data_IF_907125686454
#
_entry.id   IF_907125686454
#
_cell.length_a   1.000
_cell.length_b   1.000
_cell.length_c   1.000
_cell.angle_alpha   90.00
_cell.angle_beta   90.00
_cell.angle_gamma   90.00
#
_symmetry.space_group_name_H-M   'P 1'
#
loop_
_entity.id
_entity.type
_entity.pdbx_description
1 polymer ?
#
# COMPACT_ATOMS: atom_id res chain seq x y z
N UNK A 1 -13.68 8.66 2.62
CA UNK A 1 -13.68 7.26 1.78
C UNK A 1 -14.46 6.40 3.17
N UNK A 2 -15.87 5.96 2.16
CA UNK A 2 -16.24 4.77 3.16
C UNK A 2 -15.45 3.64 3.31
N UNK A 3 -16.57 3.09 3.77
CA UNK A 3 -16.61 1.21 4.08
C UNK A 3 -17.10 0.62 3.78
N UNK A 4 -17.23 -0.63 3.46
CA UNK A 4 -17.29 -1.88 3.43
C UNK A 4 -16.75 -3.10 3.99
N UNK A 5 -17.41 -4.36 4.60
CA UNK A 5 -17.17 -5.13 5.35
C UNK A 5 -17.71 -6.22 4.58
N UNK A 6 -16.59 -7.28 4.39
CA UNK A 6 -17.15 -8.84 4.31
C UNK A 6 -16.44 -9.83 5.90
N UNK A 7 -17.54 -10.87 5.95
CA UNK A 7 -16.86 -11.53 7.24
C UNK A 7 -16.32 -13.08 6.89
N UNK A 8 -15.64 -13.72 7.31
CA UNK A 8 -15.04 -15.59 7.01
C UNK A 8 -14.12 -15.53 5.72
N UNK A 9 -13.51 -14.56 5.33
CA UNK A 9 -12.95 -13.88 4.12
C UNK A 9 -11.83 -14.91 4.42
N UNK A 10 -11.67 -16.12 3.59
CA UNK A 10 -9.96 -17.26 3.50
C UNK A 10 -8.96 -16.09 3.03
N UNK A 11 -7.60 -15.92 3.72
CA UNK A 11 -6.80 -15.34 3.14
C UNK A 11 -6.34 -15.57 1.92
N UNK A 12 -6.21 -17.08 1.54
CA UNK A 12 -5.64 -17.16 0.44
C UNK A 12 -6.04 -17.39 -0.52
N UNK A 13 -7.68 -17.49 -0.82
CA UNK A 13 -8.37 -17.12 -1.77
C UNK A 13 -8.43 -15.39 -2.14
N UNK A 14 -8.18 -14.73 -1.06
CA UNK A 14 -8.20 -13.16 -1.43
C UNK A 14 -7.15 -12.96 -1.91
N UNK A 15 -6.07 -13.32 -1.42
CA UNK A 15 -4.71 -13.38 -1.87
C UNK A 15 -4.54 -13.51 -3.69
N UNK A 16 -4.66 -14.74 -3.73
CA UNK A 16 -5.19 -14.98 -4.99
C UNK A 16 -5.53 -14.32 -5.94
N UNK A 17 -6.90 -13.76 -5.37
CA UNK A 17 -8.06 -13.03 -6.49
C UNK A 17 -6.98 -11.52 -6.73
N UNK A 18 -6.56 -11.11 -5.26
CA UNK A 18 -5.57 -9.23 -5.60
C UNK A 18 -4.50 -9.63 -6.52
N UNK A 19 -3.92 -11.04 -6.39
CA UNK A 19 -2.52 -10.86 -7.44
C UNK A 19 -3.05 -11.11 -9.08
N UNK A 20 -4.46 -11.83 -9.31
CA UNK A 20 -4.76 -11.57 -10.26
C UNK A 20 -5.50 -9.94 -10.57
N UNK A 21 -5.72 -9.94 -9.60
CA UNK A 21 -6.06 -7.91 -10.48
C UNK A 21 -4.84 -7.47 -10.37
N UNK A 22 -3.92 -7.37 -9.76
CA UNK A 22 -2.96 -6.53 -9.88
C UNK A 22 -2.31 -6.57 -11.10
N UNK A 23 -2.51 -7.53 -11.90
CA UNK A 23 -2.17 -7.25 -13.78
C UNK A 23 -2.75 -5.92 -14.30
N UNK A 24 -4.30 -5.67 -13.74
CA UNK A 24 -4.98 -4.54 -14.64
C UNK A 24 -4.71 -3.78 -13.52
N UNK A 25 -4.46 -3.17 -12.69
CA UNK A 25 -4.73 -1.77 -11.63
C UNK A 25 -3.28 -1.24 -11.21
N UNK A 26 -3.68 -0.06 -11.83
CA UNK A 26 -2.72 1.01 -11.58
C UNK A 26 -1.97 0.95 -10.51
N UNK A 27 -1.03 1.37 -9.69
CA UNK A 27 -0.23 1.80 -8.13
C UNK A 27 -0.94 0.71 -7.25
N UNK A 28 -0.95 -0.51 -7.59
CA UNK A 28 -1.16 -1.58 -6.92
C UNK A 28 0.24 -1.81 -5.43
N UNK A 29 -0.58 -2.41 -4.28
CA UNK A 29 0.19 -2.72 -3.31
C UNK A 29 -0.52 -3.55 -2.20
N UNK A 30 0.45 -5.18 -2.25
CA UNK A 30 0.21 -6.06 -1.37
C UNK A 30 1.00 -6.60 -0.69
N UNK A 31 0.76 -6.40 0.81
CA UNK A 31 1.46 -6.80 2.15
C UNK A 31 0.91 -7.89 2.71
N UNK A 32 1.46 -9.15 2.85
CA UNK A 32 0.87 -10.17 3.74
C UNK A 32 2.32 -10.39 4.51
N UNK A 33 1.07 -10.96 6.09
CA UNK A 33 1.90 -11.69 7.00
C UNK A 33 2.35 -13.03 6.80
N UNK A 34 1.77 -13.77 5.26
CA UNK A 34 2.08 -15.29 5.16
C UNK A 34 1.81 -16.29 6.73
N UNK A 35 0.90 -15.83 7.49
CA UNK A 35 0.93 -16.72 8.24
C UNK A 35 1.57 -16.24 9.58
N UNK A 36 2.29 -15.61 9.52
CA UNK A 36 3.29 -15.23 10.76
C UNK A 36 2.70 -14.08 11.43
N UNK A 37 2.53 -15.01 12.87
CA UNK A 37 1.66 -13.91 14.25
C UNK A 37 2.86 -13.11 14.95
N UNK A 38 2.69 -11.82 14.34
CA UNK A 38 3.60 -10.28 14.86
C UNK A 38 2.57 -9.89 16.03
N UNK A 39 3.85 -9.48 17.07
CA UNK A 39 3.56 -9.16 17.92
C UNK A 39 2.30 -7.87 17.79
N UNK A 40 3.44 -6.91 17.02
CA UNK A 40 2.71 -5.23 16.73
C UNK A 40 1.59 -5.82 15.30
N UNK A 41 1.71 -6.94 14.54
CA UNK A 41 0.82 -6.64 13.49
C UNK A 41 -0.25 -7.32 13.06
N UNK A 42 -1.51 -6.13 13.37
CA UNK A 42 -2.74 -6.35 13.02
C UNK A 42 -3.25 -6.93 11.78
N UNK A 43 -2.63 -6.75 10.67
CA UNK A 43 -3.38 -7.51 9.61
C UNK A 43 -2.54 -8.86 8.93
N UNK A 44 -3.46 -9.95 8.64
CA UNK A 44 -3.02 -10.93 7.85
C UNK A 44 -2.82 -10.16 6.32
N UNK A 45 -3.47 -9.60 5.85
CA UNK A 45 -3.54 -8.71 4.35
C UNK A 45 -3.54 -7.51 4.40
N UNK A 46 -2.79 -6.76 3.60
CA UNK A 46 -3.50 -5.11 3.40
C UNK A 46 -3.10 -4.52 1.97
N UNK A 47 -4.06 -4.18 1.21
CA UNK A 47 -3.55 -3.63 0.06
C UNK A 47 -4.28 -2.56 -0.52
N UNK A 48 -4.01 -2.04 -1.52
CA UNK A 48 -4.34 -0.66 -2.03
C UNK A 48 -3.92 -0.84 -3.89
N UNK A 49 -4.89 -0.18 -3.89
CA UNK A 49 -4.63 0.37 -5.72
C UNK A 49 -5.15 1.54 -6.02
N UNK A 50 -4.68 2.16 -7.19
CA UNK A 50 -5.26 3.54 -7.48
C UNK A 50 -4.65 4.85 -6.97
N UNK A 51 -4.53 5.64 -7.56
CA UNK A 51 -3.40 6.79 -7.43
C UNK A 51 -4.41 7.89 -7.38
N UNK A 52 -5.02 8.53 -6.50
CA UNK A 52 -5.92 9.68 -6.37
C UNK A 52 -4.53 10.97 -6.24
N UNK A 53 -3.69 10.64 -5.49
CA UNK A 53 -2.30 11.97 -5.63
C UNK A 53 -0.94 10.77 -5.29
N UNK A 54 0.10 11.77 -6.20
CA UNK A 54 1.09 10.85 -5.97
C UNK A 54 2.26 12.11 -5.33
N UNK A 55 2.97 11.60 -4.71
CA UNK A 55 4.03 12.05 -3.52
C UNK A 55 5.37 11.79 -4.18
N UNK A 56 6.54 12.87 -4.56
CA UNK A 56 7.57 12.61 -4.21
C UNK A 56 8.73 13.11 -3.36
N UNK A 57 9.80 13.00 -3.45
CA UNK A 57 11.38 13.47 -2.27
C UNK A 57 10.99 14.76 -1.88
N UNK A 58 10.67 15.56 -2.60
CA UNK A 58 9.94 16.79 -2.57
C UNK A 58 8.71 16.99 -1.39
N UNK A 59 8.16 16.17 -1.74
CA UNK A 59 6.76 16.63 -0.92
C UNK A 59 6.67 16.02 0.19
N UNK A 60 7.75 15.14 0.41
CA UNK A 60 7.87 14.43 1.87
C UNK A 60 8.93 15.58 2.64
N UNK A 61 9.64 15.91 1.91
CA UNK A 61 10.49 17.13 2.38
C UNK A 61 9.55 18.34 3.49
N UNK A 62 8.12 18.80 2.66
CA UNK A 62 7.18 18.87 2.83
C UNK A 62 6.28 18.79 3.38
N UNK A 63 6.23 17.88 4.19
CA UNK A 63 5.25 17.06 5.10
C UNK A 63 3.72 16.87 4.25
N UNK A 64 4.49 16.15 3.33
CA UNK A 64 2.92 15.87 2.42
C UNK A 64 2.50 14.13 2.98
N UNK A 65 3.23 13.13 4.27
CA UNK A 65 2.29 12.25 4.90
C UNK A 65 2.48 12.20 5.78
N UNK A 66 1.72 13.63 6.30
CA UNK A 66 1.37 13.74 8.17
C UNK A 66 -0.28 12.84 8.17
N UNK A 67 -1.05 12.46 7.28
CA UNK A 67 -2.55 12.02 7.40
C UNK A 67 -2.62 11.40 5.77
N UNK A 68 -3.70 9.79 6.93
CA UNK A 68 -3.89 9.40 5.99
C UNK A 68 -3.20 8.49 5.21
N UNK A 69 -4.08 7.49 4.14
CA UNK A 69 -2.86 6.12 3.58
C UNK A 69 -2.57 6.74 3.13
N UNK A 70 -1.04 5.92 2.97
CA UNK A 70 0.09 6.56 1.99
C UNK A 70 1.07 5.04 1.83
N UNK A 71 0.98 4.68 0.82
CA UNK A 71 2.06 3.49 -0.19
C UNK A 71 3.16 3.98 -0.80
N UNK A 72 4.30 2.84 -0.86
CA UNK A 72 5.40 3.61 -1.72
C UNK A 72 6.47 2.96 -1.03
N UNK A 73 7.88 3.86 -1.12
CA UNK A 73 9.03 3.73 -0.58
C UNK A 73 9.71 4.48 -0.65
N UNK A 74 11.22 4.34 -0.03
CA UNK A 74 12.21 4.69 0.62
C UNK A 74 13.46 4.46 -0.26
N UNK A 75 13.43 5.15 -1.29
CA UNK A 75 15.17 4.33 -1.78
C UNK A 75 16.24 4.74 -0.86
N UNK A 76 17.20 3.73 -0.84
CA UNK A 76 18.27 4.21 -0.19
C UNK A 76 19.13 5.19 0.15
N UNK A 77 18.85 5.57 -0.88
CA UNK A 77 19.85 6.87 -1.70
C UNK A 77 19.01 8.11 -1.06
N UNK A 78 17.67 8.09 -0.52
CA UNK A 78 17.36 9.28 0.42
C UNK A 78 18.00 9.95 1.54
N UNK A 79 19.03 9.05 1.85
CA UNK A 79 19.46 9.14 3.02
C UNK A 79 20.30 10.09 2.83
N UNK A 80 21.37 10.73 1.75
CA UNK A 80 21.85 11.68 0.98
C UNK A 80 20.68 13.05 1.00
N UNK A 81 19.83 13.34 1.02
CA UNK A 81 18.82 14.31 1.18
C UNK A 81 18.29 14.96 2.76
N UNK A 82 18.60 13.80 3.56
CA UNK A 82 18.57 14.21 5.15
C UNK A 82 19.49 14.43 5.64
N UNK A 83 20.45 13.34 5.65
CA UNK A 83 22.32 13.35 6.34
C UNK A 83 23.11 13.89 5.55
N UNK A 84 23.01 14.59 4.14
CA UNK A 84 24.03 15.32 3.35
C UNK A 84 25.29 14.65 3.39
N UNK A 85 25.41 13.06 2.54
CA UNK A 85 26.35 12.19 2.64
C UNK A 85 26.24 12.31 1.39
N UNK A 86 27.92 12.19 0.41
CA UNK A 86 28.61 12.03 -0.56
C UNK A 86 27.42 10.80 -1.13
N UNK A 87 27.34 10.96 -2.20
CA UNK A 87 27.08 10.10 -2.71
C UNK A 87 27.83 8.68 -3.50
N UNK A 88 28.04 7.51 -3.01
CA UNK A 88 28.86 6.92 -3.33
C UNK A 88 29.23 6.33 -4.95
N UNK A 89 27.85 5.51 -4.99
CA UNK A 89 27.95 4.79 -6.77
C UNK A 89 26.67 5.69 -7.31
N UNK A 90 26.76 5.51 -8.72
CA UNK A 90 25.30 6.14 -9.05
C UNK A 90 24.39 5.10 -9.47
N UNK A 91 23.24 5.62 -9.21
CA UNK A 91 21.56 4.89 -9.38
C UNK A 91 21.92 3.67 -10.27
N UNK A 92 21.34 2.46 -10.39
CA UNK A 92 21.48 2.05 -11.49
C UNK A 92 19.78 1.98 -11.87
N UNK A 93 19.50 2.46 -13.06
CA UNK A 93 18.33 2.60 -13.41
C UNK A 93 17.96 3.77 -12.77
N UNK A 94 16.53 4.48 -13.32
CA UNK A 94 15.60 5.49 -12.91
C UNK A 94 14.63 5.57 -12.16
N UNK A 95 15.02 5.05 -10.97
CA UNK A 95 13.95 4.83 -9.80
C UNK A 95 14.09 6.01 -9.13
N UNK A 96 13.16 6.51 -8.40
CA UNK A 96 13.19 7.95 -7.78
C UNK A 96 13.18 7.69 -6.61
N UNK A 97 14.13 8.58 -5.69
CA UNK A 97 14.56 8.34 -4.91
C UNK A 97 13.42 7.80 -3.57
N UNK A 98 12.10 8.94 -3.76
CA UNK A 98 11.38 7.93 -2.82
C UNK A 98 9.95 8.28 -3.61
N UNK A 99 8.86 7.26 -3.43
CA UNK A 99 7.52 8.04 -4.14
C UNK A 99 6.11 7.23 -3.51
N UNK A 100 5.24 7.96 -3.65
CA UNK A 100 4.10 7.35 -1.71
C UNK A 100 2.84 7.81 -3.12
N UNK A 101 1.88 7.02 -2.76
CA UNK A 101 0.96 7.15 -3.55
C UNK A 101 -0.02 7.10 -2.74
N UNK A 102 -1.40 8.37 -2.50
CA UNK A 102 -2.65 8.19 -2.14
C UNK A 102 -3.80 7.32 -2.84
N UNK A 103 -4.03 6.14 -2.11
CA UNK A 103 -4.81 5.32 -2.89
C UNK A 103 -6.38 5.82 -2.71
N UNK A 104 -7.01 4.95 -4.01
CA UNK A 104 -7.95 5.24 -4.09
C UNK A 104 -8.78 4.12 -3.55
N UNK A 105 -8.46 2.72 -3.20
CA UNK A 105 -8.82 1.86 -2.81
C UNK A 105 -7.84 1.26 -1.39
N UNK A 106 -8.11 0.78 -0.16
CA UNK A 106 -7.40 0.46 0.77
C UNK A 106 -8.29 -0.99 0.82
N UNK A 107 -8.01 -2.04 1.28
CA UNK A 107 -8.44 -3.27 2.03
C UNK A 107 -7.41 -3.88 3.35
N UNK A 108 -7.96 -3.80 4.27
CA UNK A 108 -7.56 -4.93 5.86
C UNK A 108 -7.83 -6.03 5.81
N UNK A 109 -7.29 -7.11 5.65
CA UNK A 109 -8.52 -8.62 6.36
C UNK A 109 -7.24 -8.83 7.79
N UNK A 110 -8.12 -8.88 8.76
CA UNK A 110 -7.34 -9.23 10.17
C UNK A 110 -7.47 -10.48 10.38
N UNK A 111 -7.33 -11.43 11.25
CA UNK A 111 -6.35 -12.63 11.70
C UNK A 111 -8.05 -13.15 11.58
N UNK A 112 -9.15 -12.46 11.96
CA UNK A 112 -10.52 -13.04 12.22
C UNK A 112 -11.14 -13.60 11.03
N UNK A 113 -10.72 -13.12 9.64
CA UNK A 113 -11.41 -13.28 8.48
C UNK A 113 -12.15 -11.93 8.28
N UNK A 114 -11.79 -10.64 8.78
CA UNK A 114 -12.46 -9.43 8.72
C UNK A 114 -12.37 -8.46 7.34
N UNK A 115 -12.91 -8.87 6.53
CA UNK A 115 -12.49 -7.90 5.36
C UNK A 115 -12.95 -6.52 5.33
N UNK A 116 -12.19 -5.31 5.42
CA UNK A 116 -12.64 -3.96 5.86
C UNK A 116 -12.03 -3.08 4.28
N UNK A 117 -13.10 -2.82 3.14
CA UNK A 117 -12.53 -2.04 2.32
C UNK A 117 -12.95 -0.42 2.31
N UNK A 118 -12.03 0.06 2.16
CA UNK A 118 -12.06 1.73 2.02
C UNK A 118 -12.53 2.51 0.95
N UNK A 119 -13.08 3.07 0.35
CA UNK A 119 -13.09 3.45 -1.20
C UNK A 119 -14.30 5.05 -1.19
N UNK A 120 -14.25 5.35 -1.80
CA UNK A 120 -15.47 6.27 -2.51
C UNK A 120 -16.77 5.30 -2.52
N UNK A 121 -16.47 4.05 -3.31
CA UNK A 121 -17.18 3.27 -3.76
C UNK A 121 -17.47 2.28 -3.20
N UNK A 122 -17.69 1.66 -1.76
CA UNK A 122 -16.37 0.29 -1.34
C UNK A 122 -16.93 -1.01 -1.45
N UNK A 123 -18.27 -0.89 -2.01
CA UNK A 123 -19.24 -1.77 -2.55
C UNK A 123 -18.49 -2.53 -3.27
N UNK A 124 -18.53 -1.83 -4.32
CA UNK A 124 -17.71 -2.22 -5.85
C UNK A 124 -16.34 -2.60 -5.44
N UNK A 125 -15.59 -1.66 -4.89
CA UNK A 125 -14.19 -2.42 -4.89
C UNK A 125 -14.46 -4.01 -3.66
N UNK A 126 -15.34 -3.86 -3.28
CA UNK A 126 -15.28 -5.16 -2.23
C UNK A 126 -15.80 -6.35 -3.03
N UNK A 127 -16.71 -6.17 -4.52
CA UNK A 127 -17.42 -6.99 -5.46
C UNK A 127 -15.80 -7.77 -6.18
N UNK A 128 -15.05 -6.76 -6.43
CA UNK A 128 -13.94 -7.11 -6.96
C UNK A 128 -12.79 -7.62 -6.50
N UNK A 129 -13.25 -7.95 -5.71
CA UNK A 129 -11.66 -8.69 -4.61
C UNK A 129 -12.64 -10.39 -3.61
N UNK A 130 -13.80 -10.10 -3.96
CA UNK A 130 -14.50 -11.18 -3.67
C UNK A 130 -15.03 -12.35 -4.41
#
# INVERSE_FOLDING_TARGET
MNTASAHNVDPILLENRLLELSGSRSFFALYTSQGYVSKWGEFELLFAWGAKAIFDTTALKNGALESGWRFGFLGYELRHEFERLSKGNPAIGQWPEAQFFEPEVVGTLDRAGNLTVHADEPGDALALVL
#
